data_IF_800828562620
#
_entry.id   IF_800828562620
#
_cell.length_a   1.000
_cell.length_b   1.000
_cell.length_c   1.000
_cell.angle_alpha   90.00
_cell.angle_beta   90.00
_cell.angle_gamma   90.00
#
_symmetry.space_group_name_H-M   'P 1'
#
loop_
_entity.id
_entity.type
_entity.pdbx_description
1 polymer ?
#
# COMPACT_ATOMS: atom_id res chain seq x y z
N UNK A 1 -7.19 0.00 25.38
CA UNK A 1 -7.13 0.16 24.61
C UNK A 1 -6.37 1.97 24.79
N UNK A 2 -5.38 1.84 23.40
CA UNK A 2 -4.39 3.06 24.12
C UNK A 2 -5.34 3.86 24.31
N UNK A 3 -4.69 5.15 25.49
CA UNK A 3 -5.27 6.38 25.86
C UNK A 3 -5.43 7.66 24.97
N UNK A 4 -4.64 7.48 23.68
CA UNK A 4 -4.34 8.29 22.83
C UNK A 4 -4.83 7.70 21.31
N UNK A 5 -5.98 7.50 20.86
CA UNK A 5 -6.53 7.34 19.52
C UNK A 5 -6.59 8.34 19.12
N UNK A 6 -6.56 8.72 17.15
CA UNK A 6 -7.37 10.17 16.73
C UNK A 6 -8.56 9.59 16.04
N UNK A 7 -8.97 8.51 16.73
CA UNK A 7 -10.16 7.56 16.23
C UNK A 7 -11.15 7.72 17.50
N UNK A 8 -10.73 8.36 18.64
CA UNK A 8 -12.01 8.86 19.81
C UNK A 8 -12.99 10.04 19.48
N UNK A 9 -14.03 9.76 19.13
CA UNK A 9 -14.59 10.87 18.33
C UNK A 9 -13.83 12.44 19.24
N UNK A 10 -14.05 12.94 18.32
CA UNK A 10 -13.57 14.59 18.60
C UNK A 10 -14.32 14.55 19.90
N UNK A 11 -13.60 15.44 21.05
CA UNK A 11 -14.30 16.65 22.17
C UNK A 11 -15.61 17.16 21.14
N UNK A 12 -16.68 16.99 21.13
CA UNK A 12 -17.38 18.13 20.77
C UNK A 12 -17.62 19.60 21.33
N UNK A 13 -16.39 19.79 21.10
CA UNK A 13 -15.77 21.63 21.24
C UNK A 13 -15.74 22.19 20.21
N UNK A 14 -16.03 23.45 20.64
CA UNK A 14 -16.41 24.42 19.47
C UNK A 14 -15.06 25.24 19.13
N UNK A 15 -14.18 24.45 19.00
CA UNK A 15 -12.76 24.73 18.57
C UNK A 15 -12.83 24.33 16.76
N UNK A 16 -12.39 25.57 16.26
CA UNK A 16 -12.41 25.55 14.83
C UNK A 16 -11.36 23.83 14.55
N UNK A 17 -12.22 23.15 14.04
CA UNK A 17 -11.18 21.96 13.27
C UNK A 17 -10.50 22.32 12.12
N UNK A 18 -10.12 23.62 11.24
CA UNK A 18 -9.30 24.21 11.12
C UNK A 18 -8.04 24.65 11.32
N UNK A 19 -8.45 25.10 12.90
CA UNK A 19 -7.13 25.22 13.51
C UNK A 19 -6.20 24.03 13.91
N UNK A 20 -6.45 22.97 13.54
CA UNK A 20 -5.60 21.78 13.82
C UNK A 20 -4.58 21.50 12.52
N UNK A 21 -5.25 22.07 11.66
CA UNK A 21 -4.66 21.84 9.94
C UNK A 21 -4.32 22.95 9.32
N UNK A 22 -2.60 22.33 9.23
CA UNK A 22 -1.51 23.26 8.56
C UNK A 22 -1.71 23.06 7.31
N UNK A 23 -2.03 24.02 6.24
CA UNK A 23 -2.46 24.05 4.77
C UNK A 23 -0.75 24.20 4.20
N UNK A 24 -0.35 23.24 3.91
CA UNK A 24 0.89 23.71 2.98
C UNK A 24 0.45 24.53 1.58
N UNK A 25 0.85 25.68 1.69
CA UNK A 25 1.08 26.41 0.43
C UNK A 25 1.37 25.49 -1.33
N UNK A 26 0.14 24.80 -1.98
CA UNK A 26 0.69 24.07 -3.27
C UNK A 26 1.50 25.05 -4.12
N UNK A 27 2.81 24.85 -4.37
CA UNK A 27 3.74 25.63 -5.15
C UNK A 27 3.66 24.28 -6.51
N UNK A 28 3.35 24.72 -7.85
CA UNK A 28 3.48 23.76 -8.72
C UNK A 28 5.07 23.26 -8.82
N UNK A 29 5.43 21.85 -9.31
CA UNK A 29 6.57 21.29 -9.02
C UNK A 29 7.50 21.85 -10.26
N UNK A 30 8.16 21.55 -10.71
CA UNK A 30 8.94 22.32 -11.95
C UNK A 30 8.58 20.94 -13.24
N UNK A 31 8.40 21.50 -14.26
CA UNK A 31 7.77 20.50 -15.38
C UNK A 31 9.19 18.87 -14.88
N UNK A 32 8.36 17.92 -15.46
CA UNK A 32 9.35 16.29 -15.37
C UNK A 32 10.55 16.55 -16.36
N UNK A 33 11.39 16.34 -16.20
CA UNK A 33 12.78 16.08 -16.59
C UNK A 33 13.75 17.47 -16.77
N UNK A 34 12.85 18.46 -16.62
CA UNK A 34 13.76 20.20 -16.62
C UNK A 34 14.79 19.68 -16.11
N UNK A 35 15.74 20.76 -16.34
CA UNK A 35 16.83 21.16 -15.50
C UNK A 35 16.49 21.56 -14.12
N UNK A 36 15.38 22.26 -13.57
CA UNK A 36 14.77 22.38 -12.66
C UNK A 36 14.21 21.38 -11.77
N UNK A 37 13.72 20.40 -12.07
CA UNK A 37 13.40 19.39 -11.53
C UNK A 37 14.42 18.11 -11.06
N UNK A 38 15.27 17.68 -12.31
CA UNK A 38 16.78 17.43 -12.14
C UNK A 38 17.28 17.60 -10.81
N UNK A 39 17.49 19.02 -10.19
CA UNK A 39 17.94 19.44 -9.30
C UNK A 39 17.39 19.39 -8.37
N UNK A 40 16.23 19.35 -8.04
CA UNK A 40 15.30 19.07 -7.14
C UNK A 40 15.20 17.52 -6.55
N UNK A 41 15.27 16.89 -7.48
CA UNK A 41 15.06 15.54 -7.05
C UNK A 41 16.41 14.47 -6.93
N UNK A 42 17.94 15.32 -7.17
CA UNK A 42 19.23 15.27 -6.83
C UNK A 42 19.35 15.45 -5.67
N UNK A 43 18.78 16.77 -5.30
CA UNK A 43 18.71 17.23 -3.58
C UNK A 43 17.60 16.09 -2.79
N UNK A 44 16.37 16.03 -3.31
CA UNK A 44 15.73 14.61 -2.67
C UNK A 44 16.45 13.83 -2.37
N UNK A 45 16.89 12.86 -3.58
CA UNK A 45 18.35 11.78 -3.41
C UNK A 45 18.86 11.87 -2.45
N UNK A 46 19.76 12.72 -2.23
CA UNK A 46 20.66 12.99 -1.29
C UNK A 46 20.33 13.02 0.10
N UNK A 47 18.94 13.65 0.43
CA UNK A 47 18.46 14.07 1.48
C UNK A 47 17.59 12.29 2.07
N UNK A 48 17.36 11.48 1.45
CA UNK A 48 17.16 10.44 0.76
C UNK A 48 17.93 9.42 1.93
N UNK A 49 19.41 9.31 0.65
CA UNK A 49 20.89 8.70 1.02
C UNK A 49 20.99 8.68 1.95
N UNK A 50 21.23 10.19 3.04
CA UNK A 50 21.49 10.56 3.89
C UNK A 50 21.05 10.14 5.50
N UNK A 51 19.88 9.89 4.94
CA UNK A 51 18.72 8.97 5.91
C UNK A 51 18.83 7.71 6.05
N UNK A 52 19.69 7.12 5.25
CA UNK A 52 19.52 5.74 5.07
C UNK A 52 18.87 5.23 4.13
N UNK A 53 17.73 5.89 3.37
CA UNK A 53 16.71 4.98 2.46
C UNK A 53 18.20 4.50 1.74
N UNK A 54 17.43 2.96 0.98
CA UNK A 54 18.59 2.48 0.48
C UNK A 54 17.63 1.89 -0.70
N UNK A 55 16.43 1.40 -0.46
CA UNK A 55 15.25 0.85 -1.42
C UNK A 55 13.82 1.74 -1.28
N UNK A 56 13.50 2.26 -2.69
CA UNK A 56 11.87 2.51 -2.65
C UNK A 56 11.87 1.62 -3.65
N UNK A 57 10.50 1.09 -3.16
CA UNK A 57 9.39 0.34 -3.58
C UNK A 57 7.81 1.31 -4.27
N UNK A 58 8.06 1.14 -5.33
CA UNK A 58 6.41 1.41 -5.96
C UNK A 58 5.80 0.25 -6.03
N UNK A 59 4.45 0.27 -5.17
CA UNK A 59 3.44 -0.76 -5.00
C UNK A 59 2.64 0.04 -5.40
N UNK A 60 2.24 -0.78 -6.58
CA UNK A 60 0.91 -0.03 -7.50
C UNK A 60 -0.15 -1.15 -7.20
N UNK A 61 -1.70 -0.61 -7.53
CA UNK A 61 -2.95 -1.51 -7.00
C UNK A 61 -3.94 -0.77 -6.98
N UNK A 62 -4.07 0.84 -7.48
CA UNK A 62 -5.49 1.59 -7.54
C UNK A 62 -6.19 0.97 -8.86
N UNK A 63 -6.34 -0.31 -8.39
CA UNK A 63 -7.62 -1.07 -9.39
C UNK A 63 -8.62 -0.76 -9.57
N UNK A 64 -9.64 -0.51 -10.16
CA UNK A 64 -10.93 -0.17 -9.83
C UNK A 64 -11.35 -2.05 -9.84
N UNK A 65 -11.97 -2.23 -8.58
CA UNK A 65 -12.62 -3.93 -8.51
C UNK A 65 -13.66 -3.45 -7.70
N UNK A 66 -14.52 -5.23 -7.38
CA UNK A 66 -15.59 -4.48 -6.71
C UNK A 66 -15.11 -4.99 -5.18
N UNK A 67 -14.83 -4.23 -3.83
CA UNK A 67 -15.09 -4.75 -2.90
C UNK A 67 -16.58 -4.84 -1.82
N UNK A 68 -17.13 -5.70 -2.50
CA UNK A 68 -18.71 -5.83 -1.68
C UNK A 68 -18.50 -5.93 -0.40
N UNK A 69 -17.94 -6.58 0.11
CA UNK A 69 -17.58 -6.14 1.46
C UNK A 69 -17.00 -4.78 2.11
N UNK A 70 -16.47 -4.32 1.43
CA UNK A 70 -15.82 -3.01 1.83
C UNK A 70 -16.88 -1.60 1.05
N UNK A 71 -17.79 -2.01 0.16
CA UNK A 71 -18.71 -1.26 0.56
C UNK A 71 -20.08 -1.12 1.49
N UNK A 72 -20.05 -2.44 1.81
CA UNK A 72 -21.10 -2.36 3.27
C UNK A 72 -20.71 -1.76 4.42
N UNK A 73 -19.19 -0.77 4.48
CA UNK A 73 -18.74 -0.50 5.69
C UNK A 73 -18.89 1.13 5.22
N UNK A 74 -18.81 1.30 4.05
CA UNK A 74 -19.35 3.01 3.85
C UNK A 74 -20.77 3.18 4.41
N UNK A 75 -21.44 2.00 4.84
CA UNK A 75 -22.82 2.27 5.54
C UNK A 75 -22.62 2.44 7.12
N UNK A 76 -21.64 2.09 7.43
CA UNK A 76 -21.34 2.13 9.29
C UNK A 76 -20.63 3.43 9.42
N UNK A 77 -19.92 3.69 8.84
CA UNK A 77 -18.81 5.30 8.81
C UNK A 77 -20.33 6.20 8.41
N UNK A 78 -21.23 6.49 7.56
CA UNK A 78 -22.07 7.21 7.16
C UNK A 78 -21.98 7.93 5.80
N UNK A 79 -21.19 7.09 4.90
CA UNK A 79 -20.98 7.28 3.70
C UNK A 79 -22.22 7.25 2.87
N UNK A 80 -22.75 6.12 2.75
CA UNK A 80 -24.10 5.55 2.33
C UNK A 80 -25.67 6.04 3.00
N UNK A 81 -25.60 6.50 4.24
CA UNK A 81 -26.35 6.77 5.14
C UNK A 81 -26.72 8.35 5.08
N UNK A 82 -26.07 9.25 4.41
CA UNK A 82 -26.66 10.54 4.48
C UNK A 82 -26.46 11.06 3.13
N UNK A 83 -26.44 10.19 1.95
CA UNK A 83 -26.40 10.29 0.69
C UNK A 83 -27.67 10.04 -0.15
N UNK A 84 -28.03 8.71 -0.04
CA UNK A 84 -29.35 8.44 -0.95
C UNK A 84 -30.84 9.06 0.02
N UNK A 85 -31.00 10.25 -0.45
CA UNK A 85 -32.46 11.02 -0.04
C UNK A 85 -33.30 9.56 -1.72
N UNK A 86 -33.91 8.98 -0.91
CA UNK A 86 -35.15 8.02 -1.73
C UNK A 86 -34.43 6.63 -2.39
N UNK A 87 -34.60 5.54 -1.50
CA UNK A 87 -35.39 4.48 -1.82
C UNK A 87 -34.45 2.94 -2.20
N UNK A 88 -33.33 3.45 -2.61
CA UNK A 88 -32.76 1.91 -2.85
C UNK A 88 -31.88 1.29 -1.42
N UNK A 89 -32.72 0.02 -1.30
CA UNK A 89 -31.94 -0.72 -0.06
C UNK A 89 -30.59 -0.69 -0.73
N UNK A 90 -29.75 -0.95 0.75
CA UNK A 90 -28.42 -1.52 0.61
C UNK A 90 -28.22 -2.47 0.28
N UNK A 91 -28.98 -3.62 -0.04
CA UNK A 91 -28.79 -5.16 -0.99
C UNK A 91 -29.01 -4.58 -2.49
N UNK A 92 -29.81 -3.79 -2.84
CA UNK A 92 -29.72 -3.64 -3.94
C UNK A 92 -28.76 -2.47 -4.78
N UNK A 93 -27.98 -1.26 -3.98
CA UNK A 93 -26.75 -1.20 -4.22
C UNK A 93 -25.82 -2.28 -4.34
N UNK A 94 -25.64 -3.36 -3.46
CA UNK A 94 -24.45 -4.28 -3.21
C UNK A 94 -25.03 -4.93 -4.82
N UNK A 95 -25.77 -5.29 -4.66
CA UNK A 95 -27.02 -6.29 -6.13
C UNK A 95 -26.13 -5.36 -7.62
N UNK A 96 -26.46 -3.95 -7.80
CA UNK A 96 -25.65 -3.32 -8.76
C UNK A 96 -24.65 -3.44 -9.26
N UNK A 97 -24.09 -3.57 -7.94
CA UNK A 97 -22.14 -3.70 -7.88
C UNK A 97 -21.99 -5.26 -8.64
N UNK A 98 -22.58 -5.90 -7.90
CA UNK A 98 -22.52 -7.34 -8.32
C UNK A 98 -22.55 -7.71 -10.08
N UNK A 99 -23.07 -6.69 -10.81
CA UNK A 99 -23.51 -6.62 -12.01
C UNK A 99 -22.57 -6.31 -12.95
N UNK A 100 -21.23 -7.58 -13.36
CA UNK A 100 -20.23 -7.27 -14.19
C UNK A 100 -20.48 -6.37 -15.23
N UNK A 101 -20.27 -5.57 -15.60
CA UNK A 101 -20.25 -4.77 -16.93
C UNK A 101 -21.23 -3.56 -16.61
N UNK A 102 -21.76 -3.70 -15.76
CA UNK A 102 -22.82 -2.75 -15.74
C UNK A 102 -22.70 -1.70 -14.71
N UNK A 103 -21.64 -2.41 -13.19
CA UNK A 103 -21.53 -1.52 -12.15
C UNK A 103 -20.71 -0.93 -12.21
N UNK A 104 -20.64 0.63 -13.01
CA UNK A 104 -20.10 1.35 -13.58
C UNK A 104 -18.18 1.01 -13.30
N UNK A 105 -17.67 0.06 -13.31
CA UNK A 105 -16.51 -0.67 -12.68
C UNK A 105 -15.97 -0.74 -14.12
N UNK A 106 -15.10 -0.04 -15.08
CA UNK A 106 -14.35 -0.34 -16.11
C UNK A 106 -13.77 -1.74 -15.57
N UNK A 107 -13.70 -2.55 -16.64
CA UNK A 107 -12.63 -3.75 -16.89
C UNK A 107 -11.48 -3.48 -16.76
N UNK A 108 -10.69 -4.34 -16.01
CA UNK A 108 -9.58 -4.39 -16.65
C UNK A 108 -9.16 -4.60 -17.91
N UNK A 109 -7.80 -3.69 -18.04
CA UNK A 109 -7.01 -3.98 -19.54
C UNK A 109 -7.01 -5.44 -20.16
N UNK A 110 -6.93 -5.58 -21.62
CA UNK A 110 -7.12 -6.95 -21.92
C UNK A 110 -8.05 -8.15 -21.02
N UNK A 111 -9.20 -7.88 -20.43
CA UNK A 111 -10.05 -8.23 -19.37
C UNK A 111 -9.11 -9.31 -18.55
N UNK A 112 -7.67 -8.82 -18.03
CA UNK A 112 -6.98 -8.90 -16.98
C UNK A 112 -8.19 -9.32 -15.42
N UNK A 113 -8.00 -10.74 -15.20
CA UNK A 113 -8.88 -10.62 -13.61
C UNK A 113 -7.93 -10.88 -12.74
N UNK A 114 -8.11 -10.63 -11.67
CA UNK A 114 -7.10 -10.86 -10.26
C UNK A 114 -7.37 -12.50 -9.83
N UNK A 115 -6.63 -12.87 -9.13
CA UNK A 115 -5.42 -12.42 -8.66
C UNK A 115 -4.06 -11.92 -9.71
N UNK A 116 -3.52 -10.57 -10.01
CA UNK A 116 -2.93 -10.67 -11.12
C UNK A 116 -1.32 -10.73 -10.76
N UNK A 117 -0.85 -11.87 -11.82
CA UNK A 117 0.74 -12.04 -11.50
C UNK A 117 1.37 -10.40 -11.42
N UNK A 118 2.87 -10.33 -10.80
CA UNK A 118 3.87 -9.66 -10.66
C UNK A 118 4.42 -9.52 -11.49
N UNK A 119 4.41 -9.42 -12.57
CA UNK A 119 5.33 -9.86 -14.06
C UNK A 119 5.60 -8.40 -14.82
N UNK A 120 6.67 -8.61 -15.73
CA UNK A 120 6.40 -7.16 -16.69
C UNK A 120 5.41 -7.04 -17.85
N UNK A 121 4.75 -8.36 -18.24
CA UNK A 121 3.61 -8.54 -18.96
C UNK A 121 2.53 -7.45 -18.90
N UNK A 122 2.19 -8.11 -17.72
CA UNK A 122 0.88 -7.86 -17.10
C UNK A 122 1.33 -5.95 -16.30
N UNK A 123 2.05 -5.28 -16.47
CA UNK A 123 2.43 -3.99 -15.64
C UNK A 123 2.70 -3.09 -16.93
N UNK A 124 3.02 -4.05 -18.35
CA UNK A 124 3.28 -3.06 -19.28
C UNK A 124 1.89 -3.03 -19.89
N UNK A 125 0.44 -4.20 -19.71
CA UNK A 125 -0.77 -4.24 -20.03
C UNK A 125 -1.10 -2.88 -19.19
N UNK A 126 -0.93 -2.78 -18.54
CA UNK A 126 -1.32 -1.83 -17.40
C UNK A 126 -0.87 -0.49 -17.53
N UNK A 127 -0.06 -0.44 -17.81
CA UNK A 127 0.97 1.20 -18.44
C UNK A 127 0.52 1.21 -19.49
N UNK A 128 0.15 0.80 -20.52
CA UNK A 128 -0.32 0.80 -21.95
C UNK A 128 -2.06 1.41 -22.09
N UNK A 129 -2.84 1.09 -20.74
CA UNK A 129 -4.26 1.64 -20.92
C UNK A 129 -4.69 2.52 -19.70
N UNK A 130 -3.98 2.42 -18.57
CA UNK A 130 -4.22 3.43 -17.39
C UNK A 130 -3.25 4.42 -16.96
N UNK A 131 -1.90 4.23 -17.73
CA UNK A 131 -1.08 5.06 -17.68
C UNK A 131 -0.78 5.54 -16.10
N UNK A 132 -0.77 6.54 -15.64
CA UNK A 132 -0.24 6.91 -13.98
C UNK A 132 -1.41 7.02 -13.21
N UNK A 133 -2.96 6.88 -13.40
CA UNK A 133 -4.08 6.71 -13.29
C UNK A 133 -3.94 5.39 -11.84
N UNK A 134 -3.51 5.72 -10.37
CA UNK A 134 -3.65 5.06 -9.78
C UNK A 134 -2.44 3.75 -9.93
N UNK A 135 -1.30 4.10 -10.50
CA UNK A 135 -0.74 3.19 -11.29
C UNK A 135 0.97 3.92 -11.33
N UNK A 136 2.14 3.49 -11.27
CA UNK A 136 3.32 3.93 -11.60
C UNK A 136 3.85 3.18 -12.40
N UNK A 137 3.99 3.82 -13.76
CA UNK A 137 4.47 3.50 -14.92
C UNK A 137 6.16 3.50 -14.96
N UNK A 138 6.66 2.06 -15.99
CA UNK A 138 8.12 1.91 -15.95
C UNK A 138 8.62 3.16 -15.99
N UNK A 139 8.05 3.98 -17.00
CA UNK A 139 8.87 5.34 -17.43
C UNK A 139 9.06 6.19 -16.19
N UNK A 140 8.02 6.03 -15.83
CA UNK A 140 8.01 7.48 -14.55
C UNK A 140 8.63 6.50 -13.09
N UNK A 141 8.48 5.91 -12.72
CA UNK A 141 9.96 4.50 -11.92
C UNK A 141 11.09 5.04 -12.59
N UNK A 142 11.53 4.98 -13.76
CA UNK A 142 12.72 4.95 -14.31
C UNK A 142 13.45 6.61 -14.41
N UNK A 143 12.57 7.50 -14.53
CA UNK A 143 13.05 9.03 -14.43
C UNK A 143 12.91 9.31 -13.15
N UNK A 144 12.38 8.82 -12.21
CA UNK A 144 12.76 9.00 -11.07
C UNK A 144 13.88 8.40 -9.95
N UNK A 145 14.23 7.34 -10.57
CA UNK A 145 15.11 6.75 -10.50
C UNK A 145 16.85 7.21 -11.34
N UNK A 146 16.85 8.02 -12.52
CA UNK A 146 17.82 8.30 -12.92
C UNK A 146 17.95 10.07 -12.34
N UNK A 147 16.72 10.69 -11.55
CA UNK A 147 16.78 11.24 -10.97
C UNK A 147 17.37 11.43 -9.52
N UNK A 148 16.70 10.97 -8.68
CA UNK A 148 17.43 10.55 -7.74
C UNK A 148 18.76 10.09 -7.56
N UNK A 149 19.29 9.71 -8.48
CA UNK A 149 20.80 8.70 -8.57
C UNK A 149 21.53 9.74 -8.96
N UNK A 150 22.03 10.81 -9.35
CA UNK A 150 22.52 11.77 -10.36
C UNK A 150 23.74 12.15 -9.51
N UNK A 151 23.42 12.10 -8.20
CA UNK A 151 24.80 12.12 -7.03
C UNK A 151 24.86 11.92 -5.96
N UNK A 152 24.64 10.85 -5.76
CA UNK A 152 25.15 9.52 -5.27
C UNK A 152 25.88 8.44 -5.29
N UNK A 153 27.07 8.47 -4.15
CA UNK A 153 28.45 7.55 -4.25
C UNK A 153 27.34 6.26 -4.23
N UNK A 154 26.58 6.01 -3.25
CA UNK A 154 25.24 4.89 -3.69
C UNK A 154 24.10 5.18 -3.83
N UNK A 155 24.05 4.23 -5.09
CA UNK A 155 22.29 4.40 -5.79
C UNK A 155 21.40 4.02 -4.86
N UNK A 156 20.30 4.20 -4.38
CA UNK A 156 19.34 3.65 -4.15
C UNK A 156 18.19 3.28 -5.20
N UNK A 157 17.87 2.33 -4.59
CA UNK A 157 17.34 0.69 -5.63
C UNK A 157 16.33 0.98 -6.00
N UNK A 158 15.20 1.49 -6.75
CA UNK A 158 13.97 1.90 -7.22
C UNK A 158 13.31 0.61 -7.68
N UNK A 159 12.11 -0.23 -7.07
CA UNK A 159 11.67 -1.11 -7.46
C UNK A 159 10.09 -0.99 -7.81
N UNK A 160 9.38 -2.03 -8.75
CA UNK A 160 7.94 -1.42 -9.24
C UNK A 160 7.61 -2.84 -8.80
N UNK A 161 6.65 -2.72 -7.77
CA UNK A 161 5.65 -4.22 -7.52
C UNK A 161 4.53 -4.27 -7.75
N UNK A 162 3.80 -5.27 -8.07
CA UNK A 162 2.07 -5.15 -8.73
C UNK A 162 1.82 -6.21 -7.30
N UNK A 163 0.36 -5.94 -6.03
CA UNK A 163 -0.10 -6.75 -5.42
C UNK A 163 -1.05 -7.74 -6.22
N UNK A 164 -2.08 -8.34 -6.05
CA UNK A 164 -2.64 -9.33 -6.41
C UNK A 164 -4.13 -8.93 -7.00
N UNK A 165 -4.10 -7.25 -6.50
CA UNK A 165 -5.41 -6.35 -7.03
C UNK A 165 -6.83 -7.64 -6.60
N UNK A 166 -6.58 -8.49 -5.68
CA UNK A 166 -7.95 -9.09 -5.26
C UNK A 166 -8.67 -8.51 -3.49
N UNK A 167 -9.44 -8.07 -4.56
CA UNK A 167 -10.58 -6.68 -3.46
C UNK A 167 -11.45 -7.27 -2.68
N UNK A 168 -10.90 -8.75 -1.43
CA UNK A 168 -11.52 -9.23 -0.43
C UNK A 168 -10.30 -9.51 0.44
N UNK A 169 -11.26 -9.36 1.88
CA UNK A 169 -10.19 -9.77 3.02
C UNK A 169 -9.37 -10.80 3.08
N UNK A 170 -9.17 -12.20 2.72
CA UNK A 170 -8.43 -12.93 2.77
C UNK A 170 -7.41 -12.59 1.18
N UNK A 171 -7.61 -11.91 0.23
CA UNK A 171 -6.49 -11.54 -0.86
C UNK A 171 -5.97 -10.65 -0.22
N UNK A 172 -5.99 -9.53 0.24
CA UNK A 172 -4.96 -8.75 1.00
C UNK A 172 -4.21 -8.90 2.51
N UNK A 173 -4.90 -9.94 2.67
CA UNK A 173 -4.16 -10.61 3.76
C UNK A 173 -2.58 -11.55 3.57
N UNK A 174 -3.28 -12.33 1.87
CA UNK A 174 -2.31 -12.84 1.63
C UNK A 174 -1.17 -11.67 0.63
N UNK A 175 -1.73 -11.16 -0.06
CA UNK A 175 -0.84 -10.13 -0.05
C UNK A 175 -0.10 -9.56 1.07
N UNK A 176 -0.72 -8.97 2.19
CA UNK A 176 0.77 -8.50 3.08
C UNK A 176 1.39 -10.01 2.91
N UNK A 177 1.56 -11.27 3.48
CA UNK A 177 2.18 -12.16 3.76
C UNK A 177 3.44 -12.17 2.33
N UNK A 178 2.76 -12.11 1.51
CA UNK A 178 3.77 -11.89 0.14
C UNK A 178 4.45 -11.15 0.19
N UNK A 179 4.49 -9.95 0.67
CA UNK A 179 4.82 -8.26 0.76
C UNK A 179 5.91 -8.56 1.64
N UNK A 180 5.61 -9.12 2.51
CA UNK A 180 6.42 -9.30 3.90
C UNK A 180 7.61 -10.28 3.53
N UNK A 181 7.11 -11.22 2.91
CA UNK A 181 8.50 -12.30 2.05
C UNK A 181 9.70 -11.60 1.25
N UNK A 182 8.71 -10.93 0.50
CA UNK A 182 9.27 -10.13 -0.80
C UNK A 182 10.36 -8.84 0.03
N UNK A 183 10.05 -8.40 1.32
CA UNK A 183 10.57 -7.43 1.97
C UNK A 183 11.76 -7.99 2.34
N UNK A 184 11.77 -9.28 2.78
CA UNK A 184 12.91 -10.13 3.72
C UNK A 184 13.82 -10.38 2.86
N UNK A 185 13.26 -10.77 1.46
CA UNK A 185 14.31 -11.02 0.31
C UNK A 185 14.99 -10.06 -0.35
N UNK A 186 14.48 -9.05 -0.47
CA UNK A 186 15.42 -7.42 -0.47
C UNK A 186 15.93 -7.25 0.36
N UNK A 187 15.94 -7.28 1.64
CA UNK A 187 17.11 -7.31 3.05
C UNK A 187 18.41 -8.08 2.70
N UNK A 188 17.85 -9.14 2.60
CA UNK A 188 19.09 -10.07 2.04
C UNK A 188 19.78 -9.93 0.80
N UNK A 189 19.22 -9.68 -0.37
CA UNK A 189 19.77 -9.21 -1.91
C UNK A 189 20.91 -7.75 -1.85
N UNK A 190 19.91 -6.61 -0.60
CA UNK A 190 21.01 -5.96 -0.19
C UNK A 190 21.49 -5.69 0.79
N UNK A 191 21.71 -6.91 1.48
CA UNK A 191 22.25 -6.61 2.52
C UNK A 191 22.24 -5.47 3.45
N UNK A 192 20.53 -5.35 3.36
CA UNK A 192 20.22 -3.89 4.28
C UNK A 192 20.13 -4.13 5.98
N UNK A 193 20.67 -3.52 6.90
CA UNK A 193 20.64 -3.68 8.27
C UNK A 193 20.03 -2.48 8.97
N UNK A 194 20.53 -2.48 10.27
CA UNK A 194 20.56 -1.26 11.21
C UNK A 194 20.71 0.09 10.47
N UNK A 195 20.29 1.05 10.48
CA UNK A 195 20.53 2.55 9.76
C UNK A 195 20.09 2.22 8.65
N UNK A 196 19.65 1.12 7.38
CA UNK A 196 19.26 1.01 6.39
C UNK A 196 17.66 1.49 6.57
N UNK A 197 17.08 2.11 5.47
CA UNK A 197 15.75 2.00 5.32
C UNK A 197 14.70 2.00 3.72
N UNK A 198 13.62 1.20 4.12
CA UNK A 198 12.93 0.99 2.84
C UNK A 198 12.16 2.19 2.74
N UNK A 199 11.62 2.69 1.75
CA UNK A 199 10.54 3.38 1.25
C UNK A 199 9.49 2.81 0.59
N UNK A 200 8.24 2.50 1.04
CA UNK A 200 7.36 2.24 0.05
C UNK A 200 6.08 3.17 -0.32
N UNK A 201 5.68 3.35 -1.15
CA UNK A 201 5.06 4.49 -1.95
C UNK A 201 4.05 3.43 -2.76
N UNK A 202 3.06 3.93 -2.29
CA UNK A 202 1.49 2.93 -2.70
C UNK A 202 0.47 4.13 -2.88
N UNK A 203 -0.25 3.21 -4.16
CA UNK A 203 -1.50 3.67 -4.10
C UNK A 203 -2.76 3.20 -4.09
N UNK A 204 -3.81 3.94 -3.90
CA UNK A 204 -5.09 3.16 -3.48
C UNK A 204 -4.76 2.06 -2.59
N UNK A 205 -5.83 0.92 -3.19
CA UNK A 205 -6.07 -0.33 -2.19
C UNK A 205 -4.73 -0.57 -1.69
N UNK A 206 -3.22 -0.74 -2.25
CA UNK A 206 -2.37 -0.93 -2.09
C UNK A 206 -2.04 -0.81 -0.66
N UNK A 207 -2.30 0.16 -0.22
CA UNK A 207 -2.03 1.07 1.33
C UNK A 207 -2.90 -0.06 2.17
N UNK A 208 -4.24 -0.45 1.75
CA UNK A 208 -4.65 -1.43 3.03
C UNK A 208 -4.02 -3.04 2.87
N UNK A 209 -3.15 -3.38 2.06
CA UNK A 209 -2.23 -4.47 2.12
C UNK A 209 -0.96 -4.40 2.87
N UNK A 210 -0.45 -2.67 2.85
CA UNK A 210 0.47 -2.07 3.67
C UNK A 210 0.33 -1.76 5.36
N UNK A 211 -1.57 -1.06 5.43
CA UNK A 211 -1.86 -1.51 6.77
C UNK A 211 -1.85 -2.61 7.30
N UNK A 212 -2.28 -3.56 6.86
CA UNK A 212 -2.37 -4.99 7.46
C UNK A 212 -0.76 -5.82 7.75
N UNK A 213 0.05 -5.39 6.40
CA UNK A 213 1.41 -5.90 6.43
C UNK A 213 2.17 -5.03 8.60
N UNK A 214 1.93 -3.66 8.56
CA UNK A 214 2.07 -2.74 9.65
C UNK A 214 2.06 -3.19 10.86
N UNK A 215 0.75 -3.95 10.88
CA UNK A 215 -0.05 -4.84 11.97
C UNK A 215 1.06 -5.96 12.33
N UNK A 216 1.07 -6.59 11.33
CA UNK A 216 2.01 -8.02 11.31
C UNK A 216 3.65 -7.56 11.87
N UNK A 217 4.00 -7.02 11.42
CA UNK A 217 5.39 -6.21 12.12
C UNK A 217 5.46 -5.85 13.46
N UNK A 218 4.37 -5.44 14.17
CA UNK A 218 4.43 -4.86 15.25
C UNK A 218 5.19 -5.92 15.87
N UNK A 219 6.15 -5.16 17.18
CA UNK A 219 7.10 -5.93 18.27
C UNK A 219 6.46 -6.57 18.88
N UNK A 220 4.78 -6.22 19.45
CA UNK A 220 3.81 -6.67 20.93
C UNK A 220 3.58 -7.53 20.19
N UNK A 221 3.84 -8.83 20.88
CA UNK A 221 3.24 -9.88 20.74
C UNK A 221 1.57 -9.97 20.48
N UNK A 222 1.03 -10.58 19.31
CA UNK A 222 -0.42 -10.41 18.54
C UNK A 222 -0.87 -11.73 18.96
N UNK A 223 -1.46 -12.01 19.38
CA UNK A 223 -2.87 -13.23 20.27
C UNK A 223 -3.46 -13.86 19.29
N UNK A 224 -3.59 -12.94 18.39
CA UNK A 224 -4.46 -13.67 16.90
C UNK A 224 -3.52 -14.03 15.81
N UNK A 225 -2.34 -13.95 15.85
CA UNK A 225 -1.05 -13.90 14.63
C UNK A 225 -1.30 -15.63 14.03
N UNK A 226 -1.07 -16.51 15.17
CA UNK A 226 -1.19 -17.97 14.80
C UNK A 226 -2.68 -18.59 14.56
N UNK A 227 -3.60 -17.77 14.83
CA UNK A 227 -4.92 -18.28 14.28
C UNK A 227 -5.05 -17.65 12.92
N UNK A 228 -4.45 -16.62 13.10
CA UNK A 228 -4.35 -15.50 11.35
C UNK A 228 -3.84 -16.73 10.62
N UNK A 229 -2.35 -17.33 10.61
CA UNK A 229 -1.91 -17.76 9.41
C UNK A 229 -2.30 -19.40 9.53
N UNK A 230 -3.21 -20.24 10.79
CA UNK A 230 -3.23 -21.47 10.47
C UNK A 230 -4.42 -21.20 9.56
N UNK A 231 -5.71 -20.05 9.43
CA UNK A 231 -6.67 -19.84 8.42
C UNK A 231 -6.18 -19.81 7.38
N UNK A 232 -4.58 -18.43 7.18
CA UNK A 232 -4.28 -17.98 5.90
C UNK A 232 -4.20 -19.73 5.31
N UNK A 233 -3.21 -20.57 5.99
CA UNK A 233 -3.01 -22.16 5.36
C UNK A 233 -4.10 -22.72 5.05
N UNK A 234 -5.16 -23.07 5.81
CA UNK A 234 -6.46 -23.92 5.70
C UNK A 234 -6.65 -22.82 4.34
N UNK A 235 -6.89 -22.34 4.58
CA UNK A 235 -7.73 -21.57 2.81
C UNK A 235 -6.91 -21.54 2.06
N UNK A 236 -5.23 -21.61 1.68
CA UNK A 236 -4.45 -21.73 0.76
C UNK A 236 -3.02 -22.84 1.08
N UNK A 237 -3.51 -24.08 1.24
CA UNK A 237 -2.55 -25.00 2.00
C UNK A 237 -1.48 -25.31 1.45
N UNK A 238 -1.42 -24.95 -0.28
CA UNK A 238 -0.22 -25.20 -1.31
C UNK A 238 0.25 -24.04 -1.79
N UNK A 239 1.13 -23.78 -2.36
CA UNK A 239 1.82 -22.86 -3.43
C UNK A 239 2.51 -21.55 -2.85
N UNK A 240 2.53 -20.48 -3.55
CA UNK A 240 3.52 -19.27 -3.20
C UNK A 240 3.10 -18.96 -2.39
N UNK A 241 1.82 -18.61 -1.84
CA UNK A 241 1.09 -17.94 -0.59
C UNK A 241 1.56 -18.76 0.69
N UNK A 242 1.85 -20.26 0.63
CA UNK A 242 1.60 -20.81 1.99
C UNK A 242 3.30 -20.66 2.38
N UNK A 243 4.00 -21.57 1.07
CA UNK A 243 5.68 -20.75 1.57
C UNK A 243 5.88 -19.60 2.08
N UNK A 244 4.90 -18.11 1.46
CA UNK A 244 5.48 -17.16 2.04
C UNK A 244 5.00 -16.53 3.45
N UNK A 245 3.52 -17.33 3.99
CA UNK A 245 2.94 -17.55 5.32
C UNK A 245 4.18 -18.23 5.96
N UNK A 246 5.16 -19.46 5.69
CA UNK A 246 5.48 -20.07 6.40
C UNK A 246 7.44 -19.55 6.54
N UNK A 247 7.74 -19.14 5.69
CA UNK A 247 8.58 -18.10 5.62
C UNK A 247 9.11 -17.22 6.66
N UNK A 248 7.83 -16.31 6.75
CA UNK A 248 7.94 -14.89 7.41
C UNK A 248 7.49 -15.03 8.77
N UNK A 249 6.54 -16.33 9.57
CA UNK A 249 5.85 -16.64 10.48
C UNK A 249 7.04 -16.41 11.77
N UNK A 250 8.34 -17.35 11.32
CA UNK A 250 9.39 -17.25 12.77
C UNK A 250 10.02 -16.31 12.38
N UNK A 251 10.06 -15.54 11.52
CA UNK A 251 11.47 -14.22 11.60
C UNK A 251 10.42 -13.28 11.76
N UNK A 252 9.27 -13.08 12.06
CA UNK A 252 7.69 -12.31 12.80
C UNK A 252 7.99 -12.51 13.88
N UNK A 253 8.41 -13.86 14.54
CA UNK A 253 8.18 -14.01 16.46
C UNK A 253 9.66 -13.92 16.25
N UNK A 254 11.06 -13.82 15.88
CA UNK A 254 11.81 -13.39 16.57
C UNK A 254 12.62 -11.95 15.87
N UNK A 255 11.43 -11.02 15.28
CA UNK A 255 11.57 -9.31 15.27
C UNK A 255 12.76 -9.36 13.73
N UNK A 256 13.31 -10.42 13.46
CA UNK A 256 14.35 -10.63 12.36
C UNK A 256 13.81 -10.27 10.57
N UNK A 257 12.80 -10.40 10.69
CA UNK A 257 11.98 -10.04 8.85
C UNK A 257 12.81 -8.99 8.45
N UNK A 258 12.96 -7.82 8.89
CA UNK A 258 13.67 -6.70 7.95
C UNK A 258 15.12 -6.79 8.54
N UNK A 259 15.48 -7.59 9.39
CA UNK A 259 17.02 -7.43 9.41
C UNK A 259 17.82 -6.37 10.64
N UNK A 260 16.56 -5.57 10.95
CA UNK A 260 16.83 -4.01 11.65
C UNK A 260 16.87 -3.20 10.99
N UNK A 261 16.47 -3.48 9.68
CA UNK A 261 16.41 -1.85 8.78
C UNK A 261 14.54 -1.58 9.18
N UNK A 262 14.58 -0.10 8.95
CA UNK A 262 13.35 0.38 9.13
C UNK A 262 12.69 1.00 7.95
N UNK A 263 11.37 0.64 8.04
CA UNK A 263 10.34 0.84 7.04
C UNK A 263 9.42 1.73 6.89
N UNK A 264 9.54 2.46 6.07
CA UNK A 264 8.76 4.10 5.89
C UNK A 264 8.21 3.78 4.67
N UNK A 265 6.57 4.60 5.22
CA UNK A 265 5.48 4.10 4.14
C UNK A 265 4.55 5.46 3.72
N UNK A 266 4.36 5.59 2.60
CA UNK A 266 3.77 6.73 1.76
C UNK A 266 2.52 5.94 0.83
N UNK A 267 1.27 6.87 1.40
CA UNK A 267 0.40 6.56 0.90
C UNK A 267 -0.37 7.60 0.16
N UNK A 268 -1.11 7.16 -1.16
CA UNK A 268 -1.68 8.09 -2.10
C UNK A 268 -3.27 7.78 -2.49
N UNK A 269 -4.09 8.53 -1.81
CA UNK A 269 -5.37 8.32 -1.59
C UNK A 269 -6.19 6.50 -1.13
N UNK A 270 -5.41 5.98 -0.38
CA UNK A 270 -6.00 4.74 0.37
C UNK A 270 -7.41 5.02 1.20
N UNK A 271 -8.33 3.66 0.90
CA UNK A 271 -9.36 4.33 1.88
C UNK A 271 -9.03 3.54 3.00
N UNK A 272 -9.65 4.12 4.10
CA UNK A 272 -9.37 3.96 5.49
C UNK A 272 -10.43 2.63 5.61
N UNK A 273 -9.90 1.15 5.38
CA UNK A 273 -10.14 0.03 5.99
C UNK A 273 -9.78 -0.56 7.56
N UNK A 274 -8.82 -0.36 7.31
CA UNK A 274 -7.48 -0.91 8.47
C UNK A 274 -7.00 -0.38 9.77
N UNK A 275 -6.68 -0.75 10.58
CA UNK A 275 -6.39 0.47 11.47
C UNK A 275 -3.87 0.27 10.92
N UNK A 276 -3.94 1.30 11.16
CA UNK A 276 -2.18 1.20 11.19
C UNK A 276 -1.98 0.56 12.51
N UNK A 277 -0.49 0.09 12.79
CA UNK A 277 0.24 -0.20 14.01
C UNK A 277 1.47 0.98 13.47
N UNK A 278 2.13 2.04 13.88
CA UNK A 278 2.79 2.65 13.74
C UNK A 278 4.16 2.16 14.59
N UNK A 279 4.25 1.02 15.49
CA UNK A 279 5.28 0.66 16.30
C UNK A 279 5.82 -0.45 14.96
N UNK A 280 5.25 -0.97 13.83
CA UNK A 280 5.63 -1.47 12.99
C UNK A 280 6.31 -0.96 11.76
N UNK A 281 6.75 0.30 11.86
CA UNK A 281 7.12 1.13 10.50
C UNK A 281 7.79 2.20 11.52
N UNK A 282 8.66 3.01 10.30
CA UNK A 282 9.47 4.04 10.89
C UNK A 282 10.08 4.93 10.25
#
# INVERSE_FOLDING_TARGET
MPVENNFQHDELSRKNPGDRLTYAEWTPPPDIGSPAWQVAMGDIGQKLSTTGVRVILFLHGAIPGTDIFGLGRLDEVGGLKRGYSRGISGLDSLLSFMREGTNGITPLPGGLKPPLPNDEATKNLLDSQIGDAGNFTAQTVEQCRKALNQQLTTPIICLRELWSSEHHHLGRALAACRLLDRLHTLVREHRLGAGDRILIQAHGQAGLVLALASNLLCPSPITGRKTFFDLLLAATPQGPDAQAVHRIDPLLTSGSLLNGAALDLVTFGTPVRYGWDPSGIG
#
